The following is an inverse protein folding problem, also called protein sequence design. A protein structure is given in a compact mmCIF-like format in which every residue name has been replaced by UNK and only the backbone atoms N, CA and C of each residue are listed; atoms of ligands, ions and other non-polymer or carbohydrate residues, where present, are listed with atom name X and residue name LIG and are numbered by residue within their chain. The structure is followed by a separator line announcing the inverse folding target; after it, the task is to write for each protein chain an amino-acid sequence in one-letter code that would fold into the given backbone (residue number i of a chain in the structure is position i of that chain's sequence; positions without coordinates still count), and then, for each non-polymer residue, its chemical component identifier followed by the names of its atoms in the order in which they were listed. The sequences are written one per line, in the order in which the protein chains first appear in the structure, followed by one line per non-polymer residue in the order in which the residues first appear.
data_IF_720807711340
#
_entry.id   IF_720807711340
#
_cell.length_a   1.000
_cell.length_b   1.000
_cell.length_c   1.000
_cell.angle_alpha   90.00
_cell.angle_beta   90.00
_cell.angle_gamma   90.00
#
_symmetry.space_group_name_H-M   'P 1'
#
loop_
_entity.id
_entity.type
_entity.pdbx_description
1 polymer ?
#
# COMPACT_ATOMS: atom_id res chain seq x y z
N UNK A 1 15.33 1.03 9.76
CA UNK A 1 14.78 2.15 9.99
C UNK A 1 13.72 2.17 9.45
N UNK A 2 12.85 3.40 9.81
CA UNK A 2 11.71 3.95 9.55
C UNK A 2 12.50 5.17 8.52
N UNK A 3 12.11 5.00 6.79
CA UNK A 3 12.26 5.66 5.85
C UNK A 3 11.76 6.91 5.84
N UNK A 4 10.66 7.40 6.44
CA UNK A 4 9.93 8.32 5.73
C UNK A 4 9.50 8.96 7.27
N UNK A 5 8.52 10.45 7.52
CA UNK A 5 8.15 11.00 8.45
C UNK A 5 6.68 11.37 7.52
N UNK A 6 5.90 11.68 8.23
CA UNK A 6 4.39 12.35 7.66
C UNK A 6 4.54 13.25 6.27
N UNK A 7 5.75 14.41 6.76
CA UNK A 7 5.46 15.10 6.01
C UNK A 7 6.71 14.72 4.26
N UNK A 8 7.42 13.57 4.15
CA UNK A 8 8.05 12.94 2.99
C UNK A 8 7.31 13.16 2.00
N UNK A 9 5.60 13.31 1.92
CA UNK A 9 4.93 12.68 0.64
C UNK A 9 5.39 14.53 -0.28
N UNK A 10 5.45 15.63 0.45
CA UNK A 10 5.50 17.22 0.07
C UNK A 10 6.92 17.51 -1.07
N UNK A 11 7.93 16.18 -0.57
CA UNK A 11 9.38 16.27 -1.57
C UNK A 11 9.04 15.07 -2.76
N UNK A 12 9.86 15.28 -3.48
CA UNK A 12 10.85 13.90 -4.48
C UNK A 12 11.39 12.63 -3.23
N UNK A 13 10.78 12.11 -2.27
CA UNK A 13 11.34 11.12 -1.60
C UNK A 13 11.69 10.15 -1.72
N UNK A 14 11.96 9.54 -3.21
CA UNK A 14 12.66 8.40 -3.75
C UNK A 14 13.71 8.58 -3.89
N UNK A 15 13.92 9.88 -4.73
CA UNK A 15 14.99 10.54 -4.61
C UNK A 15 16.25 10.73 -3.61
N UNK A 16 15.40 11.39 -2.56
CA UNK A 16 15.80 11.85 -1.34
C UNK A 16 16.66 10.95 -1.00
N UNK A 17 16.05 9.63 -0.52
CA UNK A 17 16.01 8.66 0.30
C UNK A 17 16.97 7.64 -0.75
N UNK A 18 16.95 7.33 -1.90
CA UNK A 18 18.18 6.65 -2.67
C UNK A 18 19.33 7.64 -2.44
N UNK A 19 19.49 8.87 -2.41
CA UNK A 19 20.70 9.77 -1.96
C UNK A 19 21.36 9.04 -0.54
N UNK A 20 20.64 8.99 0.02
CA UNK A 20 21.19 8.94 1.59
C UNK A 20 21.36 6.99 1.60
N UNK A 21 20.75 6.47 0.67
CA UNK A 21 21.54 4.97 1.06
C UNK A 21 22.60 4.56 1.59
N UNK A 22 23.59 5.05 0.81
CA UNK A 22 24.90 5.02 1.50
C UNK A 22 25.01 4.57 2.95
N UNK A 23 24.67 6.25 3.98
CA UNK A 23 24.68 6.31 4.92
C UNK A 23 23.76 5.74 5.95
N UNK A 24 22.64 5.26 5.20
CA UNK A 24 22.03 4.17 6.04
C UNK A 24 22.62 2.94 6.37
N UNK A 25 23.24 2.16 5.07
CA UNK A 25 24.03 0.98 5.43
C UNK A 25 25.09 1.05 5.50
N UNK A 26 26.28 2.62 5.87
CA UNK A 26 27.29 3.02 6.78
C UNK A 26 27.06 2.82 8.22
N UNK A 27 25.94 3.33 8.54
CA UNK A 27 25.30 3.29 10.09
C UNK A 27 25.22 2.18 10.56
N UNK A 28 24.90 0.96 9.84
CA UNK A 28 24.74 -0.55 10.26
C UNK A 28 23.37 -1.02 9.47
N UNK A 29 22.38 -0.02 9.26
CA UNK A 29 21.34 -0.48 8.97
C UNK A 29 20.81 -1.81 8.12
N UNK A 30 20.32 -2.60 8.01
CA UNK A 30 19.75 -4.27 7.69
C UNK A 30 18.89 -4.06 6.74
N UNK A 31 18.02 -2.69 7.43
CA UNK A 31 16.40 -3.15 6.24
C UNK A 31 16.23 -1.51 6.66
N UNK A 32 14.96 -1.22 5.85
CA UNK A 32 14.59 0.21 5.76
C UNK A 32 13.09 0.40 5.20
N UNK A 33 12.27 0.59 6.48
CA UNK A 33 10.62 0.47 5.91
C UNK A 33 10.29 1.75 5.09
N UNK A 34 10.07 1.70 4.00
CA UNK A 34 9.35 2.50 2.80
C UNK A 34 8.00 3.03 3.43
N UNK A 35 7.38 4.03 3.19
CA UNK A 35 6.07 4.27 3.17
C UNK A 35 4.91 3.65 2.23
N UNK A 36 3.96 3.87 2.55
CA UNK A 36 2.61 2.97 1.29
C UNK A 36 3.13 3.64 -0.23
N UNK A 37 3.72 2.62 -1.15
CA UNK A 37 4.31 2.81 -2.44
C UNK A 37 2.78 3.01 -3.04
N UNK A 38 1.69 2.55 -3.52
CA UNK A 38 0.91 2.63 -3.95
C UNK A 38 -0.09 3.77 -4.36
N UNK A 39 -0.22 4.09 -5.54
CA UNK A 39 -1.65 5.37 -5.80
C UNK A 39 -2.40 4.94 -4.79
N UNK A 40 -2.86 6.31 -3.97
CA UNK A 40 -3.61 6.54 -2.55
C UNK A 40 -4.21 8.11 -2.87
N UNK A 41 -5.74 8.20 -2.26
CA UNK A 41 -6.47 9.41 -2.51
C UNK A 41 -5.39 10.51 -0.94
N UNK A 42 -4.92 10.09 -0.26
CA UNK A 42 -4.21 10.61 0.70
C UNK A 42 -2.80 10.57 0.28
N UNK A 43 -2.14 11.62 0.05
CA UNK A 43 -0.75 11.81 -0.67
C UNK A 43 0.28 10.93 0.73
N UNK A 44 -0.24 10.99 1.84
CA UNK A 44 0.64 10.04 2.97
C UNK A 44 0.52 8.25 2.24
N UNK A 45 -0.03 8.11 1.47
CA UNK A 45 -0.39 6.34 0.70
C UNK A 45 -1.74 6.06 1.87
N UNK A 46 -2.01 6.09 2.77
CA UNK A 46 -3.11 5.52 4.02
C UNK A 46 -4.61 5.41 3.06
N UNK A 47 -4.46 5.89 2.18
CA UNK A 47 -6.26 5.66 1.41
C UNK A 47 -5.73 5.15 0.13
N UNK A 48 -5.27 3.92 0.26
CA UNK A 48 -5.02 3.18 -0.92
C UNK A 48 -6.05 3.01 -2.36
N UNK A 49 -6.06 3.13 -3.51
CA UNK A 49 -7.04 2.94 -4.61
C UNK A 49 -6.46 2.00 -5.92
N UNK A 50 -5.71 1.79 -6.45
CA UNK A 50 -4.16 1.72 -7.54
C UNK A 50 -3.90 0.48 -6.83
N UNK A 51 -3.80 -0.17 -6.19
CA UNK A 51 -2.83 -1.01 -5.84
C UNK A 51 -1.46 -0.97 -6.42
N UNK A 52 -1.84 -2.04 -7.93
CA UNK A 52 -0.31 -2.06 -8.70
C UNK A 52 -0.28 -0.59 -9.67
N UNK A 53 -0.83 0.40 -8.95
CA UNK A 53 -0.02 1.66 -9.83
C UNK A 53 1.05 1.92 -8.61
N UNK A 54 2.62 2.17 -8.63
CA UNK A 54 3.57 2.49 -7.82
C UNK A 54 3.99 3.92 -8.62
N UNK A 55 2.86 4.73 -8.92
CA UNK A 55 2.80 6.29 -8.77
C UNK A 55 2.31 7.04 -7.72
N UNK A 56 3.02 7.35 -6.52
CA UNK A 56 2.32 7.89 -5.59
C UNK A 56 2.94 9.29 -5.28
N UNK A 57 2.56 10.06 -4.32
CA UNK A 57 2.83 11.67 -3.88
C UNK A 57 4.38 11.19 -3.68
N UNK A 58 5.01 10.18 -3.37
CA UNK A 58 6.94 9.96 -2.94
C UNK A 58 7.10 9.90 -4.25
N UNK A 59 6.90 9.34 -5.28
CA UNK A 59 7.76 9.71 -6.87
C UNK A 59 7.25 8.38 -7.50
N UNK A 60 7.63 8.74 -8.84
CA UNK A 60 7.46 7.40 -9.62
C UNK A 60 7.64 6.31 -9.44
N UNK A 61 6.98 5.18 -10.67
CA UNK A 61 7.41 3.86 -10.33
C UNK A 61 8.57 3.42 -10.73
N UNK A 62 9.21 4.35 -11.29
CA UNK A 62 10.71 4.12 -12.04
C UNK A 62 11.80 4.59 -11.14
N UNK A 63 11.56 5.72 -10.19
CA UNK A 63 12.28 6.39 -9.31
C UNK A 63 11.88 5.15 -7.86
N UNK A 64 11.28 4.62 -7.60
CA UNK A 64 11.23 3.57 -6.76
C UNK A 64 11.57 2.01 -7.05
N UNK A 65 11.62 2.42 -8.51
CA UNK A 65 12.96 0.99 -8.29
C UNK A 65 13.94 0.96 -8.64
N UNK A 66 14.88 2.55 -8.95
CA UNK A 66 15.87 2.45 -8.82
C UNK A 66 16.41 2.37 -7.41
N UNK A 67 15.32 3.45 -6.28
CA UNK A 67 15.62 3.05 -4.98
C UNK A 67 15.79 1.56 -4.65
N UNK A 68 14.84 0.71 -4.82
CA UNK A 68 14.85 -0.82 -4.24
C UNK A 68 15.87 -1.41 -5.02
N UNK A 69 16.20 -1.08 -5.86
CA UNK A 69 17.90 -1.50 -6.48
C UNK A 69 19.02 -1.50 -5.82
N UNK A 70 19.10 0.02 -5.28
CA UNK A 70 20.15 0.51 -4.32
C UNK A 70 20.09 0.00 -3.21
N UNK A 71 18.89 0.37 -2.72
CA UNK A 71 18.96 -0.79 -1.32
C UNK A 71 19.60 -2.08 -1.27
N UNK A 72 19.50 -2.78 -2.69
CA UNK A 72 19.91 -4.18 -2.65
C UNK A 72 20.96 -3.95 -2.90
N UNK A 73 21.86 -2.87 -3.60
CA UNK A 73 23.23 -3.31 -3.76
C UNK A 73 23.69 -2.92 -2.20
N UNK A 74 23.41 -2.08 -1.32
CA UNK A 74 24.24 -2.10 -0.04
C UNK A 74 23.46 -2.58 0.63
N UNK A 75 22.95 -4.22 0.05
CA UNK A 75 22.69 -5.18 1.24
C UNK A 75 21.60 -4.71 2.11
N UNK A 76 20.68 -3.65 2.23
CA UNK A 76 19.39 -3.37 2.91
C UNK A 76 18.31 -3.55 2.71
N UNK A 77 17.31 -4.24 3.10
CA UNK A 77 16.34 -4.64 2.90
C UNK A 77 15.32 -4.13 2.60
N UNK A 78 14.39 -3.90 1.32
CA UNK A 78 13.46 -2.19 1.37
C UNK A 78 12.26 -3.17 1.97
N UNK A 79 11.60 -2.64 3.09
CA UNK A 79 10.50 -3.47 3.75
C UNK A 79 9.17 -2.27 3.37
N UNK A 80 8.26 -2.88 2.37
CA UNK A 80 6.77 -2.25 2.25
C UNK A 80 6.03 -1.90 3.22
N UNK A 81 5.03 -0.84 3.33
CA UNK A 81 4.11 -0.58 4.24
C UNK A 81 2.86 -0.94 3.35
N UNK A 82 2.02 -2.25 4.20
CA UNK A 82 0.99 -3.04 3.46
C UNK A 82 -0.23 -2.38 3.92
N UNK A 83 -0.91 -1.57 3.76
CA UNK A 83 -2.39 -0.99 3.54
C UNK A 83 -3.51 -1.79 2.94
N UNK A 84 -3.83 -2.30 3.72
CA UNK A 84 -5.36 -3.55 3.01
C UNK A 84 -6.51 -3.67 3.79
N UNK A 85 -6.39 -2.80 5.00
CA UNK A 85 -7.76 -2.80 6.15
C UNK A 85 -8.79 -2.02 5.01
N UNK A 86 -8.80 -1.04 4.68
CA UNK A 86 -9.12 -0.94 3.62
C UNK A 86 -8.62 -0.20 2.56
N UNK A 87 -9.65 0.69 1.38
CA UNK A 87 -9.39 0.84 0.57
C UNK A 87 -10.68 1.88 -0.46
N UNK A 88 -10.19 2.74 -0.77
CA UNK A 88 -11.18 3.53 -1.63
C UNK A 88 -11.78 3.19 -2.98
N UNK A 89 -12.16 2.72 -3.12
CA UNK A 89 -13.51 2.69 -4.84
C UNK A 89 -12.80 3.82 -5.91
N UNK A 90 -12.68 3.51 -7.08
CA UNK A 90 -13.22 5.09 -8.58
C UNK A 90 -14.68 4.88 -8.30
N UNK A 91 -15.56 4.38 -8.18
CA UNK A 91 -16.84 4.56 -8.60
C UNK A 91 -17.56 4.65 -7.60
N UNK A 92 -19.02 4.79 -7.29
CA UNK A 92 -20.05 4.93 -6.47
C UNK A 92 -20.91 3.79 -6.72
N UNK A 93 -21.06 2.54 -5.66
CA UNK A 93 -21.87 1.29 -5.70
C UNK A 93 -23.22 1.69 -4.63
N UNK A 94 -23.10 0.10 -3.95
CA UNK A 94 -24.60 0.07 -3.16
C UNK A 94 -24.03 1.29 -1.80
N UNK A 95 -25.17 1.46 -1.55
CA UNK A 95 -25.36 3.05 -0.64
C UNK A 95 -24.62 4.23 -1.17
N UNK A 96 -24.08 4.56 -2.17
CA UNK A 96 -24.02 5.66 -2.85
C UNK A 96 -22.72 6.43 -2.51
N UNK A 97 -21.57 5.08 -1.83
CA UNK A 97 -20.54 4.92 -1.15
C UNK A 97 -19.41 4.63 -2.63
N UNK A 98 -18.14 4.95 -2.13
CA UNK A 98 -17.28 4.62 -3.33
C UNK A 98 -16.98 3.54 -3.12
N UNK A 99 -17.24 2.65 -3.35
CA UNK A 99 -17.17 0.96 -3.03
C UNK A 99 -17.00 -0.05 -4.04
N UNK A 100 -16.39 0.58 -5.31
CA UNK A 100 -16.66 -0.26 -6.45
C UNK A 100 -15.34 0.09 -7.38
N UNK A 101 -14.44 -0.72 -7.89
CA UNK A 101 -13.36 -0.46 -8.11
C UNK A 101 -12.65 -0.72 -10.05
N UNK A 102 -13.78 -0.03 -10.53
CA UNK A 102 -14.15 0.10 -11.86
C UNK A 102 -13.11 0.59 -12.27
N UNK A 103 -12.77 -0.14 -13.77
CA UNK A 103 -11.50 0.45 -14.82
C UNK A 103 -10.02 0.52 -13.80
N UNK A 104 -9.62 -0.08 -12.75
CA UNK A 104 -8.47 -0.42 -12.35
C UNK A 104 -8.12 -1.90 -11.84
N UNK A 105 -6.62 -2.10 -11.90
CA UNK A 105 -6.80 -3.98 -11.97
C UNK A 105 -7.53 -4.09 -10.10
N UNK A 106 -7.37 -4.91 -9.68
CA UNK A 106 -8.45 -5.52 -8.77
C UNK A 106 -9.50 -5.15 -8.59
N UNK A 107 -10.46 -5.15 -9.85
CA UNK A 107 -11.95 -4.32 -10.20
C UNK A 107 -13.01 -5.09 -9.53
N UNK A 108 -12.98 -5.57 -8.12
CA UNK A 108 -13.57 -5.39 -7.16
C UNK A 108 -15.31 -4.66 -7.24
N UNK A 109 -16.05 -5.65 -6.65
CA UNK A 109 -17.38 -4.77 -6.75
C UNK A 109 -17.42 -4.42 -5.30
N UNK A 110 -18.55 -4.33 -4.64
CA UNK A 110 -19.29 -3.99 -3.31
C UNK A 110 -18.82 -5.59 -2.64
N UNK A 111 -19.25 -6.88 -2.78
CA UNK A 111 -18.95 -7.93 -1.99
C UNK A 111 -17.47 -8.22 -1.82
N UNK A 112 -17.19 -7.05 -1.95
CA UNK A 112 -15.31 -7.08 -1.19
C UNK A 112 -15.28 -6.13 -0.11
N UNK A 113 -15.87 -5.43 -0.23
CA UNK A 113 -16.27 -4.22 1.63
C UNK A 113 -17.60 -5.02 2.09
N UNK A 114 -16.75 -4.92 3.78
CA UNK A 114 -17.52 -5.22 4.91
C UNK A 114 -19.21 -4.92 4.67
N UNK A 115 -20.09 -5.61 5.71
CA UNK A 115 -21.57 -4.77 5.10
C UNK A 115 -21.40 -3.60 6.31
N UNK A 116 -20.53 -3.65 7.37
CA UNK A 116 -20.50 -2.76 8.46
C UNK A 116 -19.96 -1.65 7.89
N UNK A 117 -19.19 -1.51 6.78
CA UNK A 117 -18.63 -0.24 5.96
C UNK A 117 -19.02 0.16 4.67
N UNK A 118 -20.40 -0.65 4.54
CA UNK A 118 -21.56 -0.53 3.09
C UNK A 118 -20.89 -1.22 2.08
N UNK A 119 -19.85 -2.26 2.16
CA UNK A 119 -20.15 -3.13 1.16
C UNK A 119 -21.39 -4.44 1.63
N UNK A 120 -21.29 -5.14 0.56
CA UNK A 120 -22.43 -6.47 0.44
C UNK A 120 -21.47 -7.71 0.88
N UNK A 121 -20.34 -7.19 1.32
CA UNK A 121 -19.51 -8.87 2.08
C UNK A 121 -20.36 -8.94 3.48
N UNK A 122 -19.32 -9.92 4.59
CA UNK A 122 -19.76 -10.34 5.64
C UNK A 122 -19.22 -9.22 6.53
N UNK A 123 -19.31 -8.92 7.91
CA UNK A 123 -19.17 -8.19 8.77
C UNK A 123 -17.23 -8.43 9.01
N UNK A 124 -16.52 -7.46 9.11
CA UNK A 124 -15.70 -6.67 9.41
C UNK A 124 -15.28 -7.99 10.84
N UNK A 125 -14.37 -8.40 11.09
CA UNK A 125 -13.55 -9.47 11.46
C UNK A 125 -12.30 -8.85 12.13
N UNK A 126 -12.37 -7.35 12.22
CA UNK A 126 -11.67 -6.71 13.57
C UNK A 126 -12.12 -5.00 13.42
N UNK A 127 -11.24 -3.99 14.19
CA UNK A 127 -11.67 -2.91 14.19
C UNK A 127 -12.13 -2.13 12.43
N UNK A 128 -13.23 -1.13 12.48
CA UNK A 128 -12.98 -0.43 11.24
C UNK A 128 -12.19 0.90 11.45
N UNK A 129 -11.74 0.80 10.36
CA UNK A 129 -11.11 2.57 9.71
C UNK A 129 -12.50 3.24 9.77
N UNK A 130 -12.93 4.00 10.25
CA UNK A 130 -14.41 5.22 9.81
C UNK A 130 -13.49 6.19 8.84
N UNK A 131 -15.10 6.33 7.79
CA UNK A 131 -15.48 7.11 6.79
C UNK A 131 -14.57 6.79 5.59
N UNK A 132 -14.65 5.27 5.30
CA UNK A 132 -13.94 4.19 4.34
C UNK A 132 -14.50 2.90 4.00
N UNK A 133 -14.30 2.65 2.76
CA UNK A 133 -14.60 0.86 2.91
C UNK A 133 -13.53 0.21 3.70
N UNK A 134 -13.84 -0.83 3.86
CA UNK A 134 -13.28 -1.96 5.16
C UNK A 134 -13.39 -2.91 4.11
N UNK A 135 -12.02 -3.85 3.57
CA UNK A 135 -12.13 -4.70 2.93
C UNK A 135 -12.72 -5.90 3.16
N UNK A 136 -13.64 -6.55 2.95
CA UNK A 136 -13.81 -8.12 3.53
C UNK A 136 -12.59 -8.93 3.17
N UNK A 137 -11.60 -9.37 4.42
CA UNK A 137 -10.83 -10.09 4.22
C UNK A 137 -11.53 -11.97 3.97
N UNK A 138 -12.86 -12.23 4.37
CA UNK A 138 -13.32 -13.54 4.56
C UNK A 138 -13.46 -13.99 3.23
N UNK A 139 -13.73 -12.79 2.06
CA UNK A 139 -13.77 -13.66 0.96
C UNK A 139 -12.79 -14.08 0.41
N UNK A 140 -12.20 -15.70 -0.07
CA UNK A 140 -11.45 -16.30 -1.16
C UNK A 140 -11.16 -15.46 -2.23
N UNK A 141 -11.76 -14.59 -3.14
CA UNK A 141 -11.35 -13.95 -3.73
C UNK A 141 -10.32 -12.78 -3.54
N UNK A 142 -11.05 -12.26 -2.65
CA UNK A 142 -9.87 -10.64 -1.93
C UNK A 142 -8.99 -11.49 -1.33
N UNK A 143 -8.61 -12.84 -0.42
CA UNK A 143 -7.85 -13.24 0.35
C UNK A 143 -6.47 -13.13 -0.97
N UNK A 144 -6.65 -14.37 -2.20
CA UNK A 144 -6.27 -14.69 -3.52
C UNK A 144 -5.57 -13.46 -4.35
N UNK A 145 -6.44 -12.59 -4.63
CA UNK A 145 -5.78 -11.22 -5.23
C UNK A 145 -5.08 -10.39 -4.49
N UNK A 146 -5.34 -10.56 -2.81
CA UNK A 146 -4.21 -9.73 -2.06
C UNK A 146 -2.87 -10.08 -2.15
N UNK A 147 -2.63 -11.94 -2.01
CA UNK A 147 -2.08 -12.57 -2.17
C UNK A 147 -0.59 -12.29 -3.69
N UNK A 148 -1.25 -12.52 -4.81
CA UNK A 148 -0.86 -12.31 -5.62
C UNK A 148 -0.31 -10.54 -5.79
N UNK A 149 -1.31 -9.73 -5.40
CA UNK A 149 -0.09 -8.51 -5.49
C UNK A 149 0.76 -8.23 -4.72
N UNK A 150 0.82 -8.71 -3.43
CA UNK A 150 2.04 -8.93 -2.14
C UNK A 150 3.40 -9.96 -2.88
N UNK A 151 3.16 -11.05 -3.95
CA UNK A 151 3.85 -12.04 -4.80
C UNK A 151 4.42 -10.96 -5.40
N UNK A 152 3.64 -9.84 -6.30
CA UNK A 152 4.23 -9.10 -7.74
C UNK A 152 4.67 -7.98 -6.44
N UNK A 153 4.85 -7.44 -5.59
CA UNK A 153 5.57 -6.29 -4.64
C UNK A 153 7.19 -6.83 -4.44
N UNK A 154 6.93 -8.19 -4.57
CA UNK A 154 8.36 -9.26 -3.84
C UNK A 154 9.11 -9.03 -5.70
N UNK A 155 8.33 -9.45 -6.97
CA UNK A 155 8.77 -9.38 -8.11
C UNK A 155 9.19 -7.43 -8.53
N UNK A 156 8.54 -6.73 -7.65
CA UNK A 156 9.06 -5.13 -8.13
C UNK A 156 10.36 -4.90 -7.30
N UNK A 157 10.58 -5.51 -6.27
CA UNK A 157 12.38 -5.61 -5.71
C UNK A 157 11.99 -5.70 -4.01
N UNK A 158 11.01 -5.17 -3.55
CA UNK A 158 10.45 -5.36 -2.13
C UNK A 158 11.25 -6.99 -1.51
N UNK A 159 11.21 -6.73 0.07
CA UNK A 159 11.57 -8.29 1.07
C UNK A 159 11.18 -8.07 1.87
N UNK A 160 10.36 -7.52 2.30
CA UNK A 160 9.84 -7.64 3.38
C UNK A 160 8.68 -6.84 3.73
N UNK A 161 7.76 -7.06 4.66
CA UNK A 161 5.75 -6.36 5.11
C UNK A 161 5.97 -6.14 6.13
N UNK A 162 5.80 -4.65 6.41
CA UNK A 162 4.89 -4.16 7.32
C UNK A 162 3.42 -3.98 7.35
N UNK A 163 2.68 -4.74 8.10
CA UNK A 163 1.17 -4.38 7.37
C UNK A 163 0.44 -3.37 8.64
N UNK A 164 0.40 -2.76 7.78
CA UNK A 164 -0.13 -0.99 8.44
C UNK A 164 -1.87 -1.46 9.30
N UNK A 165 -2.17 -1.09 10.26
CA UNK A 165 -3.61 -1.41 10.60
C UNK A 165 -3.79 -2.73 11.09
N UNK A 166 -3.03 -3.60 11.95
CA UNK A 166 -3.08 -4.74 12.20
C UNK A 166 -4.02 -5.55 12.28
N UNK A 167 -4.78 -4.78 13.50
CA UNK A 167 -5.98 -4.96 14.30
C UNK A 167 -7.54 -5.17 13.59
N UNK A 168 -7.49 -3.80 12.59
CA UNK A 168 -8.43 -4.30 11.63
C UNK A 168 -8.46 -5.34 10.79
#
# INVERSE_FOLDING_TARGET
QQGFNWESHKYDWWRNLERKVPDIAKSGFTSVWLPPASNSFSPEGYLPQNLYSLNSSYGSEQLLKALLQKLKQYKVRPMADIVINHRIGTTKGHGGMYNRYDGIPLAWNEHAVTSCTGGLGNKSTGDNFHGVPNIDHSQHFVRKDIIGWLKWLRSVGFQDFRFDFARG
#
